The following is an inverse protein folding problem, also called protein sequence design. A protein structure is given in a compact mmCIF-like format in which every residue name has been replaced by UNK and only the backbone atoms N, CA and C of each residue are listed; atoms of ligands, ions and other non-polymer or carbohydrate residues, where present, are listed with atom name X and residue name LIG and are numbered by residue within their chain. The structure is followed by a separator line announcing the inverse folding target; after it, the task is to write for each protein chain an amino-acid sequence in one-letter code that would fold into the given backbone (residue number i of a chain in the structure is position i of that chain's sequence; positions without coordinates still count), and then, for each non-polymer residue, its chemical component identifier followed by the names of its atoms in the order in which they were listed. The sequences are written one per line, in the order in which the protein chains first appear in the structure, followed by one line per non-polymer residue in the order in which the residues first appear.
data_IF_129467000586
#
_entry.id   IF_129467000586
#
_cell.length_a   1.000
_cell.length_b   1.000
_cell.length_c   1.000
_cell.angle_alpha   90.00
_cell.angle_beta   90.00
_cell.angle_gamma   90.00
#
_symmetry.space_group_name_H-M   'P 1'
#
loop_
_entity.id
_entity.type
_entity.pdbx_description
1 polymer ?
#
# COMPACT_ATOMS: atom_id res chain seq x y z
N UNK A 1 9.37 -5.51 16.59
CA UNK A 1 9.42 -4.33 16.95
C UNK A 1 8.11 -3.68 18.13
N UNK A 2 8.10 -3.35 19.44
CA UNK A 2 6.87 -3.13 19.91
C UNK A 2 6.20 -2.27 19.73
N UNK A 3 5.03 -1.85 19.76
CA UNK A 3 4.26 -0.54 19.48
C UNK A 3 4.51 0.15 21.13
N UNK A 4 4.29 1.35 20.99
CA UNK A 4 4.33 2.58 22.11
C UNK A 4 2.76 2.53 22.66
N UNK A 5 2.54 2.24 23.62
CA UNK A 5 1.28 2.57 24.30
C UNK A 5 1.11 4.08 24.37
N UNK A 6 0.17 4.84 24.20
CA UNK A 6 -0.16 6.32 24.29
C UNK A 6 -1.41 5.84 25.87
N UNK A 7 -1.39 6.54 26.36
CA UNK A 7 -2.26 6.62 27.39
C UNK A 7 -3.44 7.26 27.36
N UNK A 8 -3.05 8.69 26.75
CA UNK A 8 -4.58 9.51 26.69
C UNK A 8 -5.62 8.83 25.53
N UNK A 9 -4.82 8.59 24.50
CA UNK A 9 -6.09 7.89 23.58
C UNK A 9 -6.19 6.37 23.77
N UNK A 10 -5.34 5.77 24.28
CA UNK A 10 -6.02 4.49 25.00
C UNK A 10 -5.52 3.56 23.43
N UNK A 11 -4.48 3.61 22.90
CA UNK A 11 -4.10 3.08 21.63
C UNK A 11 -2.58 2.75 21.68
N UNK A 12 -2.44 1.81 20.75
CA UNK A 12 -0.95 1.39 20.09
C UNK A 12 -0.51 1.80 19.15
N UNK A 13 1.08 2.50 19.37
CA UNK A 13 0.91 3.30 17.85
C UNK A 13 2.42 2.55 17.36
N UNK A 14 2.40 2.94 16.45
CA UNK A 14 4.08 2.57 15.19
C UNK A 14 3.88 3.69 14.16
N UNK A 15 5.02 4.22 14.06
CA UNK A 15 5.27 5.66 13.02
C UNK A 15 5.91 4.49 12.30
N UNK A 16 6.16 4.98 11.31
CA UNK A 16 7.36 4.50 10.25
C UNK A 16 7.66 5.25 8.98
N UNK A 17 8.47 5.52 8.71
CA UNK A 17 9.12 5.76 7.19
C UNK A 17 8.86 4.24 6.51
N UNK A 18 8.02 4.25 4.99
CA UNK A 18 8.03 3.25 4.40
C UNK A 18 8.54 3.78 2.96
N UNK A 19 9.27 3.11 1.94
CA UNK A 19 9.51 3.20 0.63
C UNK A 19 8.17 3.26 0.01
N UNK A 20 8.13 3.22 -1.22
CA UNK A 20 6.05 3.18 -1.84
C UNK A 20 6.48 1.33 -2.14
N UNK A 21 5.31 0.39 -1.80
CA UNK A 21 5.60 -0.62 -2.01
C UNK A 21 4.35 -1.39 -1.14
N UNK A 22 3.60 -2.61 -1.39
CA UNK A 22 2.79 -3.61 -0.58
C UNK A 22 3.45 -3.57 0.63
N UNK A 23 3.00 -3.48 1.95
CA UNK A 23 3.34 -4.17 3.11
C UNK A 23 2.13 -4.53 3.70
N UNK A 24 2.20 -6.09 3.84
CA UNK A 24 1.32 -6.99 4.57
C UNK A 24 1.86 -6.91 6.21
N UNK A 25 1.06 -6.46 7.54
CA UNK A 25 1.15 -6.63 8.61
C UNK A 25 -0.13 -7.51 9.47
N UNK A 26 0.65 -7.97 10.75
CA UNK A 26 -0.48 -8.38 11.76
C UNK A 26 0.29 -8.26 12.94
N UNK A 27 -1.17 -8.63 13.93
CA UNK A 27 -0.24 -8.02 15.37
C UNK A 27 -0.14 -9.19 15.96
N UNK A 28 0.35 -8.70 17.43
CA UNK A 28 0.95 -9.43 18.35
C UNK A 28 0.26 -9.49 19.31
N UNK A 29 -0.84 -9.77 19.75
CA UNK A 29 -1.80 -8.96 21.35
C UNK A 29 -1.06 -10.37 22.62
N UNK A 30 -0.60 -10.28 23.52
CA UNK A 30 -0.67 -10.86 24.55
C UNK A 30 0.05 -12.56 24.07
N UNK A 31 0.72 -12.37 23.54
CA UNK A 31 1.42 -13.80 22.59
C UNK A 31 0.99 -14.31 21.01
N UNK A 32 -0.47 -14.10 21.15
CA UNK A 32 -1.50 -14.53 20.37
C UNK A 32 -1.22 -13.23 18.66
N UNK A 33 -1.50 -14.57 17.56
CA UNK A 33 -1.46 -13.27 16.28
C UNK A 33 -2.76 -13.08 16.10
N UNK A 34 -3.15 -11.67 15.68
CA UNK A 34 -4.65 -10.58 15.76
C UNK A 34 -4.66 -10.48 14.72
N UNK A 35 -6.00 -10.49 13.61
CA UNK A 35 -5.98 -9.78 13.13
C UNK A 35 -6.87 -8.07 13.38
N UNK A 36 -6.54 -6.87 12.45
CA UNK A 36 -7.54 -5.87 12.87
C UNK A 36 -8.79 -6.17 12.41
N UNK A 37 -10.13 -5.81 13.03
CA UNK A 37 -11.39 -6.22 12.65
C UNK A 37 -11.57 -4.71 11.75
N UNK A 38 -10.59 -3.60 11.84
CA UNK A 38 -11.22 -1.74 11.29
C UNK A 38 -10.25 -1.60 10.41
N UNK A 39 -9.26 -2.38 10.18
CA UNK A 39 -8.31 -2.28 8.94
C UNK A 39 -9.06 -2.65 7.84
N UNK A 40 -8.65 -2.08 6.93
CA UNK A 40 -9.16 -2.67 5.63
C UNK A 40 -8.24 -3.97 5.13
N UNK A 41 -8.70 -4.80 5.47
CA UNK A 41 -8.02 -6.45 4.49
C UNK A 41 -7.90 -6.05 3.29
N UNK A 42 -7.41 -5.72 2.41
CA UNK A 42 -7.01 -6.04 1.03
C UNK A 42 -7.37 -7.49 0.94
N UNK A 43 -8.70 -7.54 0.67
CA UNK A 43 -9.07 -8.64 -0.28
C UNK A 43 -8.79 -9.27 -1.32
N UNK A 44 -7.91 -10.54 -0.70
CA UNK A 44 -7.11 -10.68 -1.63
C UNK A 44 -7.88 -11.79 -2.31
N UNK A 45 -8.60 -10.92 -3.56
CA UNK A 45 -9.11 -12.19 -4.42
C UNK A 45 -8.32 -12.03 -5.52
N UNK A 46 -7.86 -13.43 -5.63
CA UNK A 46 -7.14 -13.47 -6.42
C UNK A 46 -7.49 -13.37 -7.76
N UNK A 47 -8.93 -12.87 -8.36
CA UNK A 47 -9.10 -12.64 -9.47
C UNK A 47 -9.82 -11.33 -9.51
N UNK A 48 -9.82 -10.51 -8.85
CA UNK A 48 -10.03 -9.31 -8.29
C UNK A 48 -9.34 -8.50 -9.36
N UNK A 49 -9.58 -7.39 -9.92
CA UNK A 49 -9.08 -6.41 -11.04
C UNK A 49 -7.66 -6.18 -10.92
N UNK A 50 -7.39 -5.46 -9.18
CA UNK A 50 -6.55 -5.44 -9.18
C UNK A 50 -5.55 -6.39 -8.78
N UNK A 51 -5.40 -7.58 -8.58
CA UNK A 51 -4.58 -8.53 -8.63
C UNK A 51 -4.19 -8.78 -9.80
N UNK A 52 -5.48 -8.92 -10.85
CA UNK A 52 -5.05 -9.08 -11.96
C UNK A 52 -4.20 -8.07 -12.48
N UNK A 53 -4.42 -6.76 -12.89
CA UNK A 53 -3.73 -5.53 -12.83
C UNK A 53 -1.48 -5.78 -11.98
N UNK A 54 -2.12 -6.19 -10.76
CA UNK A 54 -0.44 -6.12 -10.07
C UNK A 54 0.41 -7.34 -11.03
N UNK A 55 -0.24 -9.08 -11.49
CA UNK A 55 0.00 -9.92 -11.83
C UNK A 55 0.52 -9.24 -13.14
N UNK A 56 0.18 -8.44 -13.62
CA UNK A 56 0.56 -8.02 -15.01
C UNK A 56 1.39 -7.12 -15.17
N UNK A 57 1.81 -6.34 -14.12
CA UNK A 57 2.36 -4.68 -13.76
C UNK A 57 3.74 -5.57 -13.13
N UNK A 58 3.92 -6.71 -12.52
CA UNK A 58 4.83 -7.05 -11.28
C UNK A 58 5.17 -8.53 -11.88
N UNK A 59 4.90 -9.25 -12.79
CA UNK A 59 5.45 -10.51 -13.09
C UNK A 59 6.43 -10.47 -14.04
N UNK A 60 7.45 -11.49 -13.97
CA UNK A 60 8.67 -11.57 -15.07
C UNK A 60 8.86 -11.01 -16.22
N UNK A 61 7.47 -11.04 -16.94
CA UNK A 61 7.32 -10.57 -18.19
C UNK A 61 7.29 -8.85 -18.33
N UNK A 62 7.70 -8.38 -19.46
CA UNK A 62 8.00 -6.84 -19.89
C UNK A 62 6.48 -6.17 -19.84
N UNK A 63 6.24 -5.50 -18.69
CA UNK A 63 4.59 -5.32 -18.75
C UNK A 63 4.28 -4.15 -19.35
N UNK A 64 3.34 -4.64 -20.79
CA UNK A 64 3.52 -3.83 -22.01
C UNK A 64 2.04 -2.91 -21.39
N UNK A 65 2.20 -1.66 -21.26
CA UNK A 65 1.20 -0.68 -20.51
C UNK A 65 -0.23 -0.43 -21.93
N UNK A 66 -1.11 -0.32 -21.61
CA UNK A 66 -1.93 0.42 -22.46
C UNK A 66 -1.87 1.95 -22.92
N UNK A 67 -2.10 2.18 -24.28
CA UNK A 67 -2.05 4.06 -24.57
C UNK A 67 -2.62 4.46 -23.39
N UNK A 68 -4.04 4.10 -22.77
CA UNK A 68 -4.68 4.77 -21.99
C UNK A 68 -4.08 5.07 -20.58
N UNK A 69 -3.65 3.66 -20.20
CA UNK A 69 -2.60 3.77 -18.81
C UNK A 69 -1.50 4.54 -18.60
N UNK A 70 -0.77 4.47 -19.78
CA UNK A 70 0.48 5.66 -20.18
C UNK A 70 0.11 7.00 -20.52
N UNK A 71 -1.09 7.60 -20.80
CA UNK A 71 -1.71 8.83 -20.94
C UNK A 71 -1.72 8.87 -19.39
N UNK A 72 -2.94 8.02 -18.62
CA UNK A 72 -2.86 8.42 -17.40
C UNK A 72 -1.61 8.78 -16.14
N UNK A 73 -0.81 8.06 -16.79
CA UNK A 73 1.00 7.97 -16.16
C UNK A 73 1.33 9.19 -16.36
N UNK A 74 1.34 9.50 -17.46
CA UNK A 74 1.49 10.85 -17.81
C UNK A 74 1.28 11.85 -17.00
N UNK A 75 -0.17 12.15 -16.88
CA UNK A 75 -1.16 13.08 -16.53
C UNK A 75 -0.24 13.26 -15.20
N UNK A 76 -0.36 12.49 -14.30
CA UNK A 76 -0.14 12.30 -13.11
C UNK A 76 1.53 12.85 -12.81
N UNK A 77 2.51 12.63 -13.73
CA UNK A 77 4.17 12.64 -13.38
C UNK A 77 4.03 14.16 -14.26
N UNK A 78 3.29 14.80 -14.94
CA UNK A 78 3.19 16.35 -15.46
C UNK A 78 2.64 17.36 -14.32
N UNK A 79 1.33 16.73 -13.45
CA UNK A 79 0.91 17.34 -12.42
C UNK A 79 1.80 17.27 -11.23
N UNK A 80 3.11 16.27 -10.96
CA UNK A 80 3.97 16.76 -9.79
C UNK A 80 5.07 16.99 -10.18
N UNK A 81 5.32 17.88 -11.31
CA UNK A 81 6.05 18.21 -11.78
C UNK A 81 6.19 20.20 -11.74
N UNK A 82 4.79 20.28 -11.42
CA UNK A 82 4.79 21.48 -11.21
C UNK A 82 4.85 22.54 -9.88
N UNK A 83 5.37 21.56 -9.03
CA UNK A 83 5.82 21.92 -7.79
C UNK A 83 7.25 21.97 -7.26
N UNK A 84 8.47 21.79 -8.29
CA UNK A 84 9.95 22.09 -8.18
C UNK A 84 9.89 23.54 -8.43
N UNK A 85 9.35 24.77 -8.29
CA UNK A 85 9.81 26.04 -8.86
C UNK A 85 9.39 27.26 -7.49
N UNK A 86 9.70 26.92 -6.81
CA UNK A 86 9.92 27.95 -5.24
C UNK A 86 11.53 28.09 -4.73
#
# INVERSE_FOLDING_TARGET
MPLRFDKEQDLWILERELPEGHYEYKYIVDGEWTCNEHEHVFDSDPHGVSAVLRKRLTGDDDPTLSRDERLKIRQILEACSDDDDA
#
